data_IF_452619472547
#
_entry.id   IF_452619472547
#
_cell.length_a   1.000
_cell.length_b   1.000
_cell.length_c   1.000
_cell.angle_alpha   90.00
_cell.angle_beta   90.00
_cell.angle_gamma   90.00
#
_symmetry.space_group_name_H-M   'P 1'
#
loop_
_entity.id
_entity.type
_entity.pdbx_description
1 polymer ?
#
# COMPACT_ATOMS: atom_id res chain seq x y z
N UNK A 1 -4.20 -25.61 0.69
CA UNK A 1 -5.01 -25.11 2.14
C UNK A 1 -3.91 -24.60 2.81
N UNK A 2 -3.64 -23.21 3.30
CA UNK A 2 -2.59 -21.94 3.75
C UNK A 2 -2.55 -22.72 5.47
N UNK A 3 -3.45 -23.46 6.00
CA UNK A 3 -3.02 -24.04 6.94
C UNK A 3 -1.80 -24.82 7.60
N UNK A 4 -1.96 -25.95 5.97
CA UNK A 4 -0.77 -27.08 6.35
C UNK A 4 0.23 -26.56 5.20
N UNK A 5 0.16 -25.25 5.08
CA UNK A 5 1.91 -24.85 4.30
C UNK A 5 2.16 -23.42 4.98
N UNK A 6 2.52 -23.35 6.07
CA UNK A 6 2.72 -22.13 6.99
C UNK A 6 3.93 -21.08 6.31
N UNK A 7 5.00 -21.75 5.88
CA UNK A 7 5.75 -21.40 5.08
C UNK A 7 6.08 -20.60 3.93
N UNK A 8 4.74 -20.89 3.09
CA UNK A 8 5.44 -20.14 1.66
C UNK A 8 4.38 -18.90 1.45
N UNK A 9 4.05 -18.33 2.71
CA UNK A 9 3.41 -16.85 2.58
C UNK A 9 3.98 -16.33 3.38
N UNK A 10 4.80 -15.10 3.08
CA UNK A 10 5.35 -14.20 4.07
C UNK A 10 3.96 -13.51 5.33
N UNK A 11 4.29 -13.89 6.06
CA UNK A 11 4.03 -12.74 7.88
C UNK A 11 3.13 -12.22 7.48
N UNK A 12 4.06 -10.76 6.78
CA UNK A 12 3.97 -9.26 6.83
C UNK A 12 2.98 -8.91 5.79
N UNK A 13 2.77 -10.01 4.80
CA UNK A 13 1.53 -9.88 3.56
C UNK A 13 0.49 -10.39 3.99
N UNK A 14 0.46 -11.11 4.24
CA UNK A 14 -0.96 -11.85 5.37
C UNK A 14 -1.76 -10.68 6.10
N UNK A 15 -0.62 -10.03 6.59
CA UNK A 15 -0.93 -9.10 7.78
C UNK A 15 -1.52 -7.43 6.83
N UNK A 16 -0.90 -7.24 5.81
CA UNK A 16 -0.74 -5.90 5.61
C UNK A 16 -1.87 -6.21 4.31
N UNK A 17 -1.86 -6.97 3.66
CA UNK A 17 -3.14 -7.58 2.44
C UNK A 17 -4.47 -7.90 2.89
N UNK A 18 -4.42 -8.84 4.25
CA UNK A 18 -5.69 -9.19 5.04
C UNK A 18 -6.78 -7.75 5.98
N UNK A 19 -5.42 -7.35 6.18
CA UNK A 19 -6.39 -5.97 6.69
C UNK A 19 -6.82 -4.78 6.28
N UNK A 20 -5.71 -4.50 4.69
CA UNK A 20 -6.59 -3.79 3.57
C UNK A 20 -7.68 -4.77 3.15
N UNK A 21 -7.88 -5.25 2.79
CA UNK A 21 -8.93 -6.13 1.99
C UNK A 21 -10.19 -6.65 2.93
N UNK A 22 -10.27 -6.53 4.68
CA UNK A 22 -11.16 -6.52 5.32
C UNK A 22 -11.85 -5.12 5.66
N UNK A 23 -10.83 -4.22 5.90
CA UNK A 23 -11.03 -2.44 5.60
C UNK A 23 -11.72 -2.08 4.69
N UNK A 24 -11.09 -2.23 3.53
CA UNK A 24 -11.45 -1.69 2.55
C UNK A 24 -12.44 -2.47 1.46
N UNK A 25 -13.13 -2.38 1.50
CA UNK A 25 -14.21 -3.13 0.38
C UNK A 25 -13.89 -3.40 -0.81
N UNK A 26 -13.90 -2.09 -1.25
CA UNK A 26 -13.60 -2.16 -2.91
C UNK A 26 -11.96 -2.40 -3.12
N UNK A 27 -11.08 -2.39 -2.67
CA UNK A 27 -9.84 -3.03 -3.22
C UNK A 27 -9.99 -4.46 -3.15
N UNK A 28 -10.28 -4.69 -4.53
CA UNK A 28 -10.60 -6.34 -4.67
C UNK A 28 -8.99 -6.37 -5.15
N UNK A 29 -8.05 -6.05 -5.67
CA UNK A 29 -6.97 -6.59 -5.92
C UNK A 29 -5.79 -6.00 -5.52
N UNK A 30 -4.81 -5.94 -4.10
CA UNK A 30 -3.53 -5.30 -3.94
C UNK A 30 -2.76 -5.68 -4.49
N UNK A 31 -1.51 -4.72 -4.68
CA UNK A 31 0.40 -5.35 -5.63
C UNK A 31 1.10 -4.46 -4.70
N UNK A 32 1.75 -5.37 -3.90
CA UNK A 32 3.10 -4.79 -3.11
C UNK A 32 4.07 -4.35 -4.22
N UNK A 33 4.65 -4.02 -4.60
CA UNK A 33 5.48 -3.69 -6.00
C UNK A 33 6.68 -2.55 -5.59
N UNK A 34 8.07 -3.00 -5.78
CA UNK A 34 9.40 -1.64 -5.37
C UNK A 34 9.82 -1.55 -6.75
N UNK A 35 8.94 -0.74 -7.65
CA UNK A 35 9.17 -0.12 -8.87
C UNK A 35 9.82 0.67 -8.80
N UNK A 36 10.96 0.91 -9.66
CA UNK A 36 12.21 1.62 -9.54
C UNK A 36 11.72 2.94 -9.19
N UNK A 37 10.87 3.42 -10.13
CA UNK A 37 10.49 5.28 -10.43
C UNK A 37 9.57 5.28 -9.16
N UNK A 38 8.51 4.53 -8.94
CA UNK A 38 7.68 4.70 -7.53
C UNK A 38 8.73 4.80 -6.50
N UNK A 39 9.59 3.83 -5.89
CA UNK A 39 10.69 4.16 -5.12
C UNK A 39 11.28 4.88 -4.92
N UNK A 40 11.71 5.56 -6.48
CA UNK A 40 12.57 7.18 -6.21
C UNK A 40 11.85 8.44 -5.81
N UNK A 41 10.27 8.34 -6.19
CA UNK A 41 9.34 9.52 -5.83
C UNK A 41 9.26 9.17 -4.40
N UNK A 42 8.53 8.08 -3.84
CA UNK A 42 8.26 7.85 -2.60
C UNK A 42 9.83 8.33 -1.02
N UNK A 43 10.81 8.87 -1.75
CA UNK A 43 12.04 8.89 -1.40
C UNK A 43 12.25 10.45 -1.41
N UNK A 44 11.44 11.06 -1.90
CA UNK A 44 11.32 12.71 -1.63
C UNK A 44 10.71 12.98 -0.52
N UNK A 45 11.01 14.71 -0.86
CA UNK A 45 10.10 15.55 0.49
C UNK A 45 9.01 15.73 0.05
N UNK A 46 8.69 15.90 -0.87
CA UNK A 46 7.08 15.57 -1.49
C UNK A 46 7.09 14.52 -2.36
N UNK A 47 6.46 13.67 -2.17
CA UNK A 47 6.13 12.14 -2.86
C UNK A 47 5.06 12.42 -3.70
N UNK A 48 4.27 13.31 -3.88
CA UNK A 48 2.76 13.53 -4.20
C UNK A 48 3.20 13.11 -5.78
N UNK A 49 2.41 12.21 -6.27
CA UNK A 49 2.49 12.43 -8.13
C UNK A 49 1.66 13.29 -8.39
N UNK A 50 2.32 14.37 -8.99
CA UNK A 50 1.92 16.01 -9.94
C UNK A 50 1.17 15.11 -11.08
N UNK A 51 -0.19 16.02 -11.45
CA UNK A 51 -0.76 15.61 -12.95
C UNK A 51 0.12 16.21 -13.79
N UNK A 52 1.21 15.86 -14.49
CA UNK A 52 1.92 16.70 -15.31
C UNK A 52 1.42 16.03 -16.66
N UNK A 53 1.21 14.86 -16.81
CA UNK A 53 0.60 14.39 -18.26
C UNK A 53 -0.77 13.60 -17.58
N UNK A 54 -1.72 12.78 -18.90
CA UNK A 54 -2.26 11.76 -19.10
C UNK A 54 -2.46 10.60 -18.06
N UNK A 55 -1.07 10.29 -18.57
CA UNK A 55 -1.07 9.48 -17.64
C UNK A 55 -1.01 9.26 -16.34
N UNK A 56 -0.54 10.31 -15.83
CA UNK A 56 -0.34 10.85 -14.45
C UNK A 56 -1.45 11.18 -13.48
N UNK A 57 -2.69 11.57 -14.50
CA UNK A 57 -3.74 12.41 -14.16
C UNK A 57 -4.95 11.03 -14.15
N UNK A 58 -4.40 9.54 -14.31
CA UNK A 58 -4.70 8.27 -14.01
C UNK A 58 -4.90 8.19 -12.00
N UNK A 59 -3.89 9.13 -11.54
CA UNK A 59 -3.48 8.96 -9.82
C UNK A 59 -4.07 10.41 -9.30
N UNK A 60 -4.20 11.23 -10.51
CA UNK A 60 -4.92 12.36 -9.48
C UNK A 60 -6.19 12.40 -8.17
N UNK A 61 -5.74 12.74 -7.20
CA UNK A 61 -6.63 12.18 -5.65
C UNK A 61 -6.48 11.03 -5.42
N UNK A 62 -5.41 10.18 -6.20
CA UNK A 62 -5.65 8.36 -5.34
C UNK A 62 -4.48 8.08 -4.61
N UNK A 63 -3.53 8.95 -4.53
CA UNK A 63 -2.11 8.71 -3.82
C UNK A 63 -2.28 9.23 -2.48
N UNK A 64 -1.94 8.42 -1.51
CA UNK A 64 -1.26 8.36 -0.05
C UNK A 64 -0.32 8.10 -0.18
N UNK A 65 0.47 8.54 0.92
CA UNK A 65 1.74 8.67 1.36
C UNK A 65 1.75 8.33 3.29
N UNK A 66 1.79 6.84 3.33
CA UNK A 66 2.22 6.19 4.60
C UNK A 66 3.34 6.69 4.76
N UNK A 67 3.76 7.86 5.74
CA UNK A 67 5.24 8.57 6.44
C UNK A 67 5.59 7.69 7.59
N UNK A 68 4.78 6.73 8.18
CA UNK A 68 5.10 6.01 9.54
C UNK A 68 6.14 4.53 9.07
N UNK A 69 6.88 4.29 9.71
CA UNK A 69 7.53 3.15 9.84
C UNK A 69 7.74 2.16 11.07
N UNK A 70 6.42 1.82 11.24
CA UNK A 70 6.43 0.68 12.58
C UNK A 70 7.19 -0.35 12.12
N UNK A 71 7.61 -1.04 11.60
CA UNK A 71 8.75 -2.14 11.28
C UNK A 71 7.80 -3.21 10.43
N UNK A 72 8.07 -4.26 10.88
CA UNK A 72 7.50 -5.24 9.97
C UNK A 72 6.27 -5.90 9.07
N UNK A 73 5.65 -4.82 9.35
CA UNK A 73 4.02 -4.72 8.89
C UNK A 73 3.28 -5.51 10.11
N UNK A 74 3.50 -5.29 11.07
CA UNK A 74 2.83 -5.49 12.58
C UNK A 74 1.11 -5.08 12.67
N UNK A 75 0.42 -5.90 13.44
CA UNK A 75 -1.14 -5.64 13.20
C UNK A 75 -1.45 -4.36 13.00
N UNK A 76 -0.59 -3.17 14.03
CA UNK A 76 -0.77 -2.05 14.47
C UNK A 76 -0.53 -1.21 13.24
N UNK A 77 0.51 -1.49 12.39
CA UNK A 77 0.87 -0.53 10.94
C UNK A 77 0.13 -1.27 9.97
N UNK A 78 -0.31 -2.28 9.85
CA UNK A 78 -1.50 -2.65 8.72
C UNK A 78 -2.95 -1.93 8.74
N UNK A 79 -2.76 -2.11 10.03
CA UNK A 79 -4.01 -0.71 10.53
C UNK A 79 -4.33 0.75 9.85
N UNK A 80 -2.99 1.29 10.24
CA UNK A 80 -2.60 2.54 9.92
C UNK A 80 -2.78 3.09 8.44
N UNK A 81 -2.12 1.79 7.38
CA UNK A 81 -1.84 1.98 6.32
C UNK A 81 -3.39 1.22 6.11
N UNK A 82 -4.20 0.46 6.09
CA UNK A 82 -5.94 0.54 5.76
C UNK A 82 -6.42 1.69 6.06
N UNK A 83 -6.17 2.52 7.08
CA UNK A 83 -6.59 3.81 7.29
C UNK A 83 -6.58 4.91 6.31
N UNK A 84 -5.15 5.02 5.54
CA UNK A 84 -4.88 5.88 5.29
C UNK A 84 -4.75 5.65 3.63
N UNK A 85 -5.37 4.05 2.60
CA UNK A 85 -6.17 3.84 1.64
C UNK A 85 -7.33 4.04 1.64
N UNK A 86 -8.34 3.93 2.89
CA UNK A 86 -9.61 4.39 2.51
C UNK A 86 -9.93 5.47 1.54
N UNK A 87 -9.76 6.01 1.34
CA UNK A 87 -10.22 7.30 -0.26
C UNK A 87 -8.85 6.96 -1.61
N UNK A 88 -7.81 6.38 -1.24
CA UNK A 88 -6.65 6.39 -2.43
C UNK A 88 -6.57 4.87 -3.12
N UNK A 89 -6.47 5.08 -4.41
CA UNK A 89 -5.61 4.02 -4.90
C UNK A 89 -4.11 3.14 -5.33
N UNK A 90 -3.48 3.98 -4.50
CA UNK A 90 -1.85 3.71 -4.09
C UNK A 90 -1.11 4.42 -3.03
N UNK A 91 -0.51 3.73 -2.15
CA UNK A 91 0.09 3.56 -1.21
C UNK A 91 1.59 3.63 -1.53
N UNK A 92 2.36 4.64 -0.86
CA UNK A 92 3.61 4.96 -0.60
C UNK A 92 3.91 4.67 0.93
#
# INVERSE_FOLDING_TARGET
DLKNEPDLIDPTAINIHGTIHKKVPHAKCIFHVHSKYATALSTLKDPIMKPIDQNTMIFYNRVSVFNEFGGLGFEEESIKMANAWEISSICY
#
